data_IF_914361554871
#
_entry.id   IF_914361554871
#
_cell.length_a   1.000
_cell.length_b   1.000
_cell.length_c   1.000
_cell.angle_alpha   90.00
_cell.angle_beta   90.00
_cell.angle_gamma   90.00
#
_symmetry.space_group_name_H-M   'P 1'
#
loop_
_entity.id
_entity.type
_entity.pdbx_description
1 polymer ?
#
# COMPACT_ATOMS: atom_id res chain seq x y z
N UNK A 1 -30.31 7.51 14.23
CA UNK A 1 -28.94 7.43 15.99
C UNK A 1 -29.77 6.22 16.91
N UNK A 2 -30.56 6.36 17.06
CA UNK A 2 -31.78 5.33 18.12
C UNK A 2 -31.81 3.91 17.16
N UNK A 3 -31.53 3.85 15.72
CA UNK A 3 -31.80 2.23 14.59
C UNK A 3 -30.17 1.74 14.66
N UNK A 4 -29.07 3.24 14.72
CA UNK A 4 -27.69 2.99 13.91
C UNK A 4 -27.62 2.05 15.84
N UNK A 5 -27.91 2.42 16.65
CA UNK A 5 -27.45 2.20 17.80
C UNK A 5 -28.35 0.60 18.38
N UNK A 6 -29.15 0.10 17.92
CA UNK A 6 -29.97 -1.11 18.33
C UNK A 6 -29.00 -1.98 16.85
N UNK A 7 -28.64 -1.66 15.90
CA UNK A 7 -27.57 -2.44 14.71
C UNK A 7 -26.52 -3.13 15.41
N UNK A 8 -25.68 -1.36 16.03
CA UNK A 8 -24.18 -1.70 16.87
C UNK A 8 -24.55 -3.09 18.13
N UNK A 9 -25.92 -2.66 19.11
CA UNK A 9 -25.86 -3.76 19.94
C UNK A 9 -26.15 -5.41 19.96
N UNK A 10 -26.88 -5.67 18.65
CA UNK A 10 -27.61 -6.40 17.79
C UNK A 10 -26.31 -7.35 17.52
N UNK A 11 -25.28 -6.67 16.74
CA UNK A 11 -23.75 -7.37 16.28
C UNK A 11 -22.54 -7.23 17.26
N UNK A 12 -22.94 -6.31 18.26
CA UNK A 12 -22.25 -7.04 19.15
C UNK A 12 -22.93 -8.73 19.87
N UNK A 13 -23.85 -8.67 20.53
CA UNK A 13 -24.11 -9.59 21.00
C UNK A 13 -24.36 -10.77 19.68
N UNK A 14 -23.76 -10.86 18.77
CA UNK A 14 -23.84 -11.74 17.61
C UNK A 14 -22.47 -12.16 17.68
N UNK A 15 -20.97 -11.45 17.30
CA UNK A 15 -20.08 -11.81 17.94
C UNK A 15 -20.17 -12.14 19.34
N UNK A 16 -19.82 -11.75 19.75
CA UNK A 16 -20.29 -12.38 21.81
C UNK A 16 -20.66 -13.88 21.14
N UNK A 17 -21.63 -14.30 20.99
CA UNK A 17 -22.26 -16.02 21.34
C UNK A 17 -20.83 -16.29 20.20
N UNK A 18 -20.40 -15.65 19.20
CA UNK A 18 -20.02 -16.32 18.17
C UNK A 18 -18.49 -16.94 18.64
N UNK A 19 -18.15 -15.58 19.72
CA UNK A 19 -16.59 -15.87 20.28
C UNK A 19 -16.91 -17.42 21.42
N UNK A 20 -17.81 -17.10 21.97
CA UNK A 20 -18.17 -18.35 23.26
C UNK A 20 -18.21 -19.64 22.29
N UNK A 21 -18.65 -19.57 21.34
CA UNK A 21 -18.63 -21.41 20.51
C UNK A 21 -17.12 -21.78 20.51
N UNK A 22 -16.47 -21.12 20.81
CA UNK A 22 -14.52 -22.14 20.51
C UNK A 22 -14.32 -21.27 19.63
N UNK A 23 -12.94 -22.51 19.28
CA UNK A 23 -11.88 -22.45 18.47
C UNK A 23 -12.71 -23.18 17.15
N UNK A 24 -12.88 -22.24 16.37
CA UNK A 24 -13.36 -22.63 14.29
C UNK A 24 -14.55 -21.51 14.27
N UNK A 25 -14.85 -20.86 15.06
CA UNK A 25 -15.79 -19.70 14.70
C UNK A 25 -15.47 -18.56 13.83
N UNK A 26 -15.77 -17.68 12.88
CA UNK A 26 -15.55 -16.27 12.27
C UNK A 26 -15.42 -15.28 12.94
N UNK A 27 -15.58 -15.40 14.47
CA UNK A 27 -15.16 -14.19 15.02
C UNK A 27 -13.86 -13.97 15.57
N UNK A 28 -12.99 -15.12 15.38
CA UNK A 28 -11.35 -15.53 16.44
C UNK A 28 -10.50 -15.38 15.54
N UNK A 29 -9.96 -14.30 15.20
CA UNK A 29 -8.63 -14.66 14.40
C UNK A 29 -7.31 -15.33 14.66
N UNK A 30 -6.92 -15.61 13.69
CA UNK A 30 -5.07 -16.26 14.69
C UNK A 30 -4.37 -15.60 14.83
N UNK A 31 -5.00 -14.28 14.96
CA UNK A 31 -3.66 -12.98 15.79
C UNK A 31 -4.14 -12.12 16.46
N UNK A 32 -3.46 -12.00 17.53
CA UNK A 32 -3.93 -10.83 18.71
C UNK A 32 -2.88 -10.22 19.28
N UNK A 33 -2.93 -9.18 19.92
CA UNK A 33 -1.82 -8.41 20.77
C UNK A 33 -1.66 -9.37 22.29
N UNK A 34 -0.60 -8.94 22.49
CA UNK A 34 0.28 -9.21 24.13
C UNK A 34 0.54 -8.08 24.50
N UNK A 35 0.19 -7.47 25.52
CA UNK A 35 0.74 -6.41 26.71
C UNK A 35 1.67 -7.18 27.56
N UNK A 36 2.92 -6.49 27.63
CA UNK A 36 3.75 -6.59 29.04
C UNK A 36 3.74 -5.61 30.17
N UNK A 37 3.78 -5.65 31.38
CA UNK A 37 4.18 -4.90 32.48
C UNK A 37 5.15 -3.93 32.04
N UNK A 38 6.38 -4.25 31.96
CA UNK A 38 7.65 -3.48 31.23
C UNK A 38 7.74 -3.30 29.65
N UNK A 39 8.21 -3.10 29.30
CA UNK A 39 9.07 -2.51 27.88
C UNK A 39 10.25 -3.61 28.28
N UNK A 40 11.07 -3.74 28.94
CA UNK A 40 12.27 -4.73 28.73
C UNK A 40 11.66 -6.35 28.37
N UNK A 41 10.73 -6.66 28.62
CA UNK A 41 10.03 -7.99 28.42
C UNK A 41 9.55 -8.00 27.07
N UNK A 42 8.90 -6.75 27.03
CA UNK A 42 8.46 -6.76 25.49
C UNK A 42 10.02 -6.68 24.74
N UNK A 43 11.32 -6.10 24.24
CA UNK A 43 12.59 -6.29 23.51
C UNK A 43 12.93 -7.59 24.02
N UNK A 44 12.66 -8.25 24.86
CA UNK A 44 12.81 -9.37 25.38
C UNK A 44 12.23 -10.64 24.09
N UNK A 45 10.87 -10.69 24.17
CA UNK A 45 9.36 -11.30 23.68
C UNK A 45 10.02 -11.05 21.90
N UNK A 46 10.48 -9.86 21.77
CA UNK A 46 10.64 -9.42 20.28
C UNK A 46 11.85 -10.45 19.67
N UNK A 47 12.66 -10.51 20.40
CA UNK A 47 13.84 -11.21 20.26
C UNK A 47 13.71 -13.10 20.17
N UNK A 48 12.72 -13.34 21.13
CA UNK A 48 12.75 -14.72 20.97
C UNK A 48 12.39 -15.41 19.53
N UNK A 49 12.50 -16.54 19.50
CA UNK A 49 11.77 -17.32 18.10
C UNK A 49 11.08 -18.28 19.12
N UNK A 50 9.79 -18.53 19.05
CA UNK A 50 8.50 -19.74 20.14
C UNK A 50 8.38 -20.71 18.81
N UNK A 51 9.01 -20.73 17.98
CA UNK A 51 8.68 -22.33 17.25
C UNK A 51 9.51 -22.36 16.27
N UNK A 52 9.75 -23.69 16.19
CA UNK A 52 10.79 -24.30 14.94
C UNK A 52 10.12 -24.14 13.53
N UNK A 53 9.03 -23.75 13.83
CA UNK A 53 8.27 -23.21 12.14
C UNK A 53 8.45 -21.74 11.95
N UNK A 54 9.77 -21.46 11.20
CA UNK A 54 9.35 -19.89 10.93
C UNK A 54 8.17 -18.59 10.52
N UNK A 55 7.04 -19.67 9.85
CA UNK A 55 5.49 -19.15 9.88
C UNK A 55 5.08 -19.46 10.63
N UNK A 56 4.91 -20.01 11.85
CA UNK A 56 4.55 -19.91 13.52
C UNK A 56 4.93 -18.99 13.91
N UNK A 57 3.69 -18.32 15.10
CA UNK A 57 4.11 -17.62 15.74
C UNK A 57 4.71 -16.22 15.36
N UNK A 58 4.27 -15.34 14.55
CA UNK A 58 4.70 -14.20 14.14
C UNK A 58 4.78 -13.19 14.63
N UNK A 59 6.08 -13.01 15.87
CA UNK A 59 5.50 -11.18 16.83
C UNK A 59 6.34 -10.20 16.09
N UNK A 60 5.49 -9.44 15.86
CA UNK A 60 5.77 -7.71 15.36
C UNK A 60 5.66 -6.63 16.57
N UNK A 61 6.19 -5.51 16.12
CA UNK A 61 5.83 -4.17 16.81
C UNK A 61 4.47 -4.13 16.64
N UNK A 62 3.64 -3.73 17.51
CA UNK A 62 2.28 -3.52 17.04
C UNK A 62 2.17 -1.97 16.54
N UNK A 63 1.56 -1.43 15.36
CA UNK A 63 1.25 -0.50 15.14
C UNK A 63 0.43 1.03 16.01
N UNK A 64 0.54 1.68 15.62
CA UNK A 64 -0.12 2.79 16.58
C UNK A 64 -1.94 2.56 16.52
N UNK A 65 -2.55 2.49 17.63
CA UNK A 65 -4.03 1.67 17.16
C UNK A 65 -4.98 3.10 16.64
N UNK A 66 -4.70 4.44 16.11
CA UNK A 66 -5.63 5.31 15.39
C UNK A 66 -4.85 4.47 13.89
N UNK A 67 -3.70 4.36 13.52
CA UNK A 67 -2.93 3.64 12.10
C UNK A 67 -3.74 2.62 11.66
N UNK A 68 -4.43 1.18 12.52
CA UNK A 68 -4.45 0.32 12.36
C UNK A 68 -5.71 -0.30 11.44
N UNK A 69 -5.15 -0.99 10.73
CA UNK A 69 -6.15 -1.56 9.59
C UNK A 69 -6.71 -2.98 9.77
N UNK A 70 -7.83 -2.75 10.87
CA UNK A 70 -8.65 -4.06 11.50
C UNK A 70 -9.39 -4.93 10.49
N UNK A 71 -9.68 -4.52 9.04
CA UNK A 71 -9.72 -5.41 8.06
C UNK A 71 -8.52 -6.52 7.57
N UNK A 72 -7.59 -6.08 7.76
CA UNK A 72 -6.08 -6.70 7.16
C UNK A 72 -5.62 -7.85 8.32
N UNK A 73 -6.18 -7.52 9.50
CA UNK A 73 -5.33 -8.26 11.13
C UNK A 73 -6.40 -9.85 10.33
N UNK A 74 -7.75 -9.97 10.42
CA UNK A 74 -8.22 -11.04 10.34
C UNK A 74 -7.99 -11.93 8.86
N UNK A 75 -7.18 -11.29 7.50
CA UNK A 75 -6.92 -12.06 6.37
C UNK A 75 -6.01 -13.38 6.04
N UNK A 76 -6.33 -14.08 5.94
CA UNK A 76 -5.90 -15.64 5.39
C UNK A 76 -4.85 -15.33 5.14
N UNK A 77 -3.22 -16.10 5.32
CA UNK A 77 -2.06 -16.40 4.47
C UNK A 77 -1.93 -16.40 3.58
N UNK A 78 -3.40 -17.40 2.30
CA UNK A 78 -2.94 -17.29 1.14
C UNK A 78 -3.14 -16.11 0.02
N UNK A 79 -4.30 -15.50 0.78
CA UNK A 79 -4.68 -14.14 0.50
C UNK A 79 -3.33 -12.76 0.84
N UNK A 80 -2.57 -13.39 1.89
CA UNK A 80 -1.49 -12.18 2.01
C UNK A 80 -0.19 -12.31 0.61
N UNK A 81 -0.12 -13.71 0.44
CA UNK A 81 0.96 -14.35 -0.46
C UNK A 81 0.53 -13.92 -2.01
N UNK A 82 -0.72 -14.43 -2.32
CA UNK A 82 -1.48 -13.59 -3.90
C UNK A 82 -1.37 -12.10 -3.60
N UNK A 83 -2.08 -11.55 -3.09
CA UNK A 83 -1.89 -10.02 -3.12
C UNK A 83 -0.71 -9.64 -3.05
N UNK A 84 0.66 -9.50 -2.33
CA UNK A 84 2.07 -9.43 -2.65
C UNK A 84 2.25 -9.82 -3.95
N UNK A 85 1.84 -11.15 -4.45
CA UNK A 85 2.64 -11.49 -5.78
C UNK A 85 2.15 -10.73 -6.83
N UNK A 86 0.59 -10.59 -6.44
CA UNK A 86 0.26 -9.76 -7.66
C UNK A 86 0.24 -7.80 -7.77
N UNK A 87 0.34 -7.60 -6.80
CA UNK A 87 0.87 -6.12 -6.22
C UNK A 87 2.25 -6.16 -6.80
N UNK A 88 2.74 -7.07 -6.41
CA UNK A 88 4.36 -6.77 -7.12
C UNK A 88 4.38 -6.90 -8.36
N UNK A 89 3.99 -7.95 -9.25
CA UNK A 89 3.93 -7.91 -10.29
C UNK A 89 3.02 -6.38 -11.01
N UNK A 90 1.86 -6.24 -10.85
CA UNK A 90 1.34 -4.71 -11.20
C UNK A 90 2.00 -3.41 -10.78
N UNK A 91 3.06 -2.73 -10.32
CA UNK A 91 4.09 -2.25 -10.09
C UNK A 91 5.01 -2.62 -11.07
N UNK A 92 5.64 -4.04 -11.22
CA UNK A 92 6.62 -3.88 -12.25
C UNK A 92 6.23 -3.45 -13.64
N UNK A 93 4.87 -3.81 -14.18
CA UNK A 93 3.91 -3.65 -15.24
C UNK A 93 4.11 -2.10 -15.01
N UNK A 94 3.61 -1.23 -14.21
CA UNK A 94 3.71 -0.12 -14.14
C UNK A 94 4.85 0.80 -14.79
N UNK A 95 5.85 -0.35 -14.11
CA UNK A 95 7.57 0.62 -14.56
C UNK A 95 7.38 0.11 -15.99
N UNK A 96 7.09 -0.83 -16.70
CA UNK A 96 7.02 -1.27 -18.27
C UNK A 96 6.80 -0.17 -18.85
N UNK A 97 5.44 -0.02 -18.11
CA UNK A 97 4.44 1.07 -19.02
C UNK A 97 4.63 1.98 -18.95
N UNK A 98 5.48 2.62 -18.24
CA UNK A 98 5.94 3.94 -18.22
C UNK A 98 6.88 4.58 -18.57
N UNK A 99 7.85 3.65 -19.44
CA UNK A 99 8.57 4.05 -20.40
C UNK A 99 7.77 4.57 -22.16
N UNK A 100 6.85 4.00 -22.65
CA UNK A 100 6.35 4.03 -23.84
C UNK A 100 5.47 5.62 -23.57
N UNK A 101 5.05 5.83 -22.22
CA UNK A 101 3.60 6.79 -21.97
C UNK A 101 4.92 7.74 -21.86
N UNK A 102 5.93 7.83 -21.21
CA UNK A 102 7.09 9.19 -21.51
C UNK A 102 7.48 9.30 -22.81
N UNK A 103 7.78 8.51 -23.58
CA UNK A 103 8.03 8.58 -25.20
C UNK A 103 6.99 8.99 -25.82
N UNK A 104 5.28 8.94 -25.76
CA UNK A 104 4.62 9.37 -26.50
C UNK A 104 4.26 10.70 -26.12
N UNK A 105 4.78 11.54 -24.79
CA UNK A 105 4.58 12.77 -24.07
C UNK A 105 5.73 13.74 -24.20
N UNK A 106 7.06 13.20 -24.92
CA UNK A 106 7.89 14.14 -25.38
C UNK A 106 8.39 13.89 -26.85
N UNK A 107 7.01 13.48 -27.48
CA UNK A 107 7.06 13.37 -29.06
C UNK A 107 5.77 14.29 -29.35
N UNK A 108 5.16 14.56 -28.52
CA UNK A 108 3.99 14.59 -28.61
C UNK A 108 4.11 16.82 -28.44
N UNK A 109 5.30 17.10 -28.21
CA UNK A 109 5.80 18.46 -28.44
C UNK A 109 6.15 18.38 -30.00
N UNK A 110 6.22 17.53 -30.63
CA UNK A 110 6.52 17.49 -31.84
C UNK A 110 5.25 17.78 -32.86
N UNK A 111 3.94 17.69 -32.37
CA UNK A 111 2.22 17.09 -32.94
C UNK A 111 1.62 18.23 -32.73
N UNK A 112 2.30 19.58 -32.90
CA UNK A 112 1.71 20.88 -32.76
C UNK A 112 2.62 21.45 -33.81
N UNK A 113 1.89 22.07 -35.09
CA UNK A 113 2.73 22.30 -36.41
C UNK A 113 3.28 23.77 -36.23
N UNK A 114 4.68 24.10 -36.60
CA UNK A 114 5.07 25.33 -36.34
C UNK A 114 4.33 26.47 -36.43
N UNK A 115 3.39 26.50 -37.69
CA UNK A 115 2.31 26.99 -38.36
C UNK A 115 1.23 27.48 -37.38
N UNK A 116 1.22 27.13 -36.17
CA UNK A 116 0.19 27.84 -35.15
C UNK A 116 0.72 28.15 -33.77
N UNK A 117 1.90 27.74 -33.87
CA UNK A 117 2.93 28.92 -32.65
C UNK A 117 3.89 29.83 -32.98
N UNK A 118 4.40 30.06 -34.18
CA UNK A 118 5.38 30.82 -34.78
C UNK A 118 6.29 31.13 -33.70
N UNK A 119 6.69 32.55 -33.61
CA UNK A 119 8.06 32.60 -32.78
C UNK A 119 7.91 32.11 -31.31
N UNK A 120 6.95 31.32 -30.94
CA UNK A 120 6.76 30.85 -29.56
C UNK A 120 7.39 29.01 -29.41
N UNK A 121 7.05 28.72 -30.81
CA UNK A 121 7.88 27.71 -31.44
C UNK A 121 8.85 26.51 -30.21
N UNK A 122 10.07 27.63 -30.27
CA UNK A 122 10.97 26.70 -29.56
C UNK A 122 10.59 27.25 -28.02
N UNK A 123 9.90 27.73 -27.41
CA UNK A 123 9.68 27.65 -26.06
C UNK A 123 8.55 26.56 -25.93
N UNK A 124 7.84 26.31 -26.65
CA UNK A 124 6.88 25.29 -26.78
C UNK A 124 7.26 23.93 -26.72
N UNK A 125 8.13 24.00 -27.35
CA UNK A 125 9.09 22.34 -27.40
C UNK A 125 10.11 22.17 -26.28
N UNK A 126 10.51 23.25 -25.88
CA UNK A 126 11.07 22.91 -24.34
C UNK A 126 10.44 22.56 -23.30
N UNK A 127 9.24 23.59 -22.92
CA UNK A 127 8.29 23.47 -22.00
C UNK A 127 7.16 22.19 -21.75
N UNK A 128 6.84 21.37 -23.04
CA UNK A 128 5.97 20.91 -23.37
C UNK A 128 6.43 19.37 -22.60
N UNK A 129 7.53 18.77 -23.14
CA UNK A 129 7.92 18.15 -22.38
C UNK A 129 8.48 17.60 -20.92
N UNK A 130 8.83 19.05 -20.58
CA UNK A 130 8.82 19.06 -19.05
C UNK A 130 7.44 18.85 -17.85
N UNK A 131 6.68 19.49 -18.49
CA UNK A 131 5.52 19.70 -17.69
C UNK A 131 4.60 18.34 -17.80
N UNK A 132 4.28 17.77 -19.25
CA UNK A 132 4.38 16.29 -19.49
C UNK A 132 4.76 15.62 -18.10
N UNK A 133 6.35 15.36 -18.37
CA UNK A 133 6.82 14.77 -17.62
C UNK A 133 6.49 15.14 -16.14
N UNK A 134 6.37 15.93 -15.65
CA UNK A 134 5.82 16.78 -14.28
C UNK A 134 4.60 16.07 -13.77
N UNK A 135 3.70 16.30 -14.84
CA UNK A 135 2.15 16.10 -14.30
C UNK A 135 2.01 14.33 -14.12
N UNK A 136 2.58 13.62 -14.88
CA UNK A 136 2.95 12.18 -14.73
C UNK A 136 3.84 11.65 -13.40
N UNK A 137 4.80 12.09 -13.42
CA UNK A 137 5.59 12.47 -11.95
C UNK A 137 4.89 12.67 -10.71
N UNK A 138 3.95 13.79 -10.67
CA UNK A 138 2.64 14.15 -9.74
C UNK A 138 1.62 13.20 -9.25
N UNK A 139 1.30 12.03 -10.11
CA UNK A 139 0.18 11.41 -9.97
C UNK A 139 0.49 9.89 -9.66
N UNK A 140 1.75 9.69 -9.90
CA UNK A 140 2.16 8.28 -9.57
C UNK A 140 2.48 7.85 -8.19
N UNK A 141 2.93 8.82 -7.11
CA UNK A 141 2.54 8.33 -5.89
C UNK A 141 0.95 8.11 -5.24
N UNK A 142 0.27 8.59 -6.00
CA UNK A 142 -1.32 8.34 -5.91
C UNK A 142 -1.28 6.99 -6.50
N UNK A 143 -1.28 6.98 -7.73
CA UNK A 143 -1.46 5.38 -8.08
C UNK A 143 -0.66 4.49 -7.21
N UNK A 144 0.22 4.50 -7.19
CA UNK A 144 1.00 3.68 -6.24
C UNK A 144 0.51 2.78 -4.97
N UNK A 145 0.07 4.36 -4.31
CA UNK A 145 -0.50 4.47 -3.08
C UNK A 145 -1.86 3.50 -3.29
N UNK A 146 -2.48 3.61 -4.18
CA UNK A 146 -4.28 2.92 -4.19
C UNK A 146 -3.60 1.39 -4.58
N UNK A 147 -2.58 1.36 -5.29
CA UNK A 147 -2.26 0.18 -5.70
C UNK A 147 -2.29 -0.54 -3.87
N UNK A 148 -1.16 -0.19 -3.30
CA UNK A 148 -0.69 -0.79 -2.07
C UNK A 148 -1.68 -0.57 -1.22
N UNK A 149 -3.00 0.17 -0.89
CA UNK A 149 -4.11 0.01 -0.14
C UNK A 149 -4.83 -0.94 -0.29
N UNK A 150 -5.20 -1.43 -1.85
CA UNK A 150 -6.13 -2.28 -2.08
C UNK A 150 -5.55 -3.43 -2.25
N UNK A 151 -4.14 -4.11 -2.57
CA UNK A 151 -3.62 -5.20 -3.32
C UNK A 151 -2.79 -5.75 -2.25
N UNK A 152 -2.04 -5.05 -1.46
CA UNK A 152 -1.11 -5.77 -0.45
C UNK A 152 -2.35 -5.19 1.41
N UNK A 153 -1.91 -6.38 1.88
CA UNK A 153 -2.15 -6.87 3.23
C UNK A 153 -1.49 -6.10 3.85
N UNK A 154 -1.64 -4.84 4.58
CA UNK A 154 -0.30 -4.12 5.38
C UNK A 154 -1.45 -4.01 6.84
N UNK A 155 -0.44 -4.23 7.74
CA UNK A 155 -1.15 -4.02 9.16
C UNK A 155 -1.99 -2.79 9.70
N UNK A 156 -0.62 -1.81 9.16
CA UNK A 156 -1.06 0.15 9.20
C UNK A 156 -0.89 0.56 8.00
N UNK A 157 -1.15 1.79 8.07
CA UNK A 157 -1.51 3.24 6.95
C UNK A 157 0.42 3.47 6.88
N UNK A 158 0.67 3.72 7.96
CA UNK A 158 2.33 3.89 7.87
C UNK A 158 3.15 3.23 7.10
N UNK A 159 2.80 2.11 7.45
CA UNK A 159 3.80 1.00 6.54
C UNK A 159 3.50 1.13 4.77
N UNK A 160 2.06 1.41 4.35
CA UNK A 160 1.76 1.44 3.31
C UNK A 160 2.56 3.16 2.53
N UNK A 161 2.71 3.68 3.73
CA UNK A 161 3.36 5.11 3.17
C UNK A 161 4.64 4.93 3.12
N UNK A 162 5.41 3.92 4.42
CA UNK A 162 6.85 3.57 3.63
C UNK A 162 7.26 2.73 2.43
N UNK A 163 6.36 1.75 2.20
CA UNK A 163 6.16 1.25 1.22
C UNK A 163 6.34 2.06 -0.03
N UNK A 164 5.66 3.26 0.04
CA UNK A 164 5.26 4.11 -1.69
C UNK A 164 6.69 4.42 -1.04
N UNK A 165 7.01 5.03 -0.28
CA UNK A 165 8.44 5.95 -0.29
C UNK A 165 9.58 5.21 -1.20
N UNK A 166 9.83 4.45 -0.67
CA UNK A 166 10.62 2.86 -1.14
C UNK A 166 10.80 2.73 -2.53
N UNK A 167 9.71 1.90 -3.41
CA UNK A 167 8.89 2.47 -4.62
C UNK A 167 9.48 3.31 -5.21
N UNK A 168 8.91 4.34 -4.86
CA UNK A 168 8.82 5.45 -5.89
C UNK A 168 10.08 6.22 -5.33
N UNK A 169 11.06 6.11 -4.54
CA UNK A 169 12.47 6.41 -4.48
C UNK A 169 13.06 5.45 -5.77
N UNK A 170 13.04 4.02 -5.86
CA UNK A 170 13.38 3.24 -6.95
C UNK A 170 12.91 3.69 -8.13
N UNK A 171 11.71 3.97 -8.58
CA UNK A 171 10.85 4.62 -9.55
C UNK A 171 11.84 5.72 -10.14
N UNK A 172 12.13 6.89 -9.04
CA UNK A 172 12.69 8.16 -9.69
C UNK A 172 14.06 8.32 -10.14
N UNK A 173 14.98 6.92 -8.87
CA UNK A 173 16.56 6.73 -9.53
C UNK A 173 16.16 6.08 -11.11
N UNK A 174 15.45 4.89 -11.50
CA UNK A 174 15.56 4.26 -12.78
C UNK A 174 14.94 5.19 -13.64
N UNK A 175 13.99 6.13 -13.78
CA UNK A 175 13.39 6.67 -14.41
C UNK A 175 14.11 8.63 -14.73
N UNK A 176 14.12 8.96 -13.98
CA UNK A 176 14.69 10.36 -14.10
C UNK A 176 15.96 10.67 -13.82
N UNK A 177 16.46 9.52 -13.17
CA UNK A 177 18.34 9.61 -13.21
C UNK A 177 18.71 9.49 -13.91
N UNK A 178 18.20 7.99 -14.17
CA UNK A 178 19.30 7.09 -15.31
C UNK A 178 18.64 6.94 -16.36
N UNK A 179 17.19 6.92 -16.83
CA UNK A 179 17.15 7.18 -18.32
C UNK A 179 17.17 8.71 -18.47
#
# INVERSE_FOLDING_TARGET
VAELTRQVDEERERVQREAAAGPGGRANAASGFVTFASRHETEMALGLRYSANRGAWLVSVAPDAETMRWNDLTVDKWRIIAGRLLGTGIVVAIYIFFMPLCAIITNAAKLVPEKYLGPFQPVWAGLVPTIGLQIMLSMMPTILLLLFDKLFVLKAEVWSQHQLQIWYFVFLLVFVVLV
#
